data_IF_820108552444
#
_entry.id   IF_820108552444
#
_cell.length_a   1.000
_cell.length_b   1.000
_cell.length_c   1.000
_cell.angle_alpha   90.00
_cell.angle_beta   90.00
_cell.angle_gamma   90.00
#
_symmetry.space_group_name_H-M   'P 1'
#
loop_
_entity.id
_entity.type
_entity.pdbx_description
1 polymer ?
#
# COMPACT_ATOMS: atom_id res chain seq x y z
N UNK A 1 17.31 -2.10 -6.18
CA UNK A 1 16.05 -2.67 -6.45
C UNK A 1 15.94 -1.68 -8.27
N UNK A 2 16.68 -1.93 -9.16
CA UNK A 2 15.99 -1.32 -10.68
C UNK A 2 14.22 -1.55 -10.80
N UNK A 3 13.90 -0.33 -10.27
CA UNK A 3 11.95 -0.13 -11.39
C UNK A 3 12.11 -0.85 -11.80
N UNK A 4 11.15 -1.80 -12.39
CA UNK A 4 10.64 -2.22 -13.75
C UNK A 4 9.98 -1.53 -14.24
N UNK A 5 9.80 -0.09 -13.68
CA UNK A 5 9.33 1.01 -14.96
C UNK A 5 10.34 1.12 -15.42
N UNK A 6 11.24 1.52 -15.68
CA UNK A 6 12.33 1.31 -16.07
C UNK A 6 12.55 0.31 -17.64
N UNK A 7 12.09 -0.48 -17.57
CA UNK A 7 11.90 -1.58 -18.50
C UNK A 7 10.23 -1.63 -18.85
N UNK A 8 9.68 -0.98 -18.47
CA UNK A 8 8.19 -0.96 -19.12
C UNK A 8 7.76 0.41 -20.33
N UNK A 9 7.61 -0.50 -21.31
CA UNK A 9 7.05 0.75 -21.66
C UNK A 9 5.32 0.62 -22.20
N UNK A 10 4.63 1.62 -21.63
CA UNK A 10 3.23 2.06 -21.40
C UNK A 10 2.83 2.56 -22.49
N UNK A 11 2.15 2.22 -23.14
CA UNK A 11 1.46 2.72 -24.33
C UNK A 11 -0.55 2.33 -24.17
N UNK A 12 -1.11 2.91 -25.44
CA UNK A 12 -2.61 2.36 -24.99
C UNK A 12 -2.92 0.83 -25.12
N UNK A 13 -2.12 0.09 -25.73
CA UNK A 13 -2.32 -1.31 -25.70
C UNK A 13 -2.17 -2.01 -24.30
N UNK A 14 -1.24 -1.79 -23.57
CA UNK A 14 -1.09 -2.43 -22.37
C UNK A 14 0.82 -1.83 -21.42
N UNK A 15 1.17 -2.65 -20.80
CA UNK A 15 2.35 -2.43 -20.64
C UNK A 15 3.18 -3.64 -20.97
N UNK A 16 3.77 -3.16 -22.14
CA UNK A 16 5.38 -4.00 -22.61
C UNK A 16 6.59 -4.04 -21.75
N UNK A 17 6.77 -5.30 -21.15
CA UNK A 17 7.84 -5.55 -20.21
C UNK A 17 9.31 -6.02 -21.42
N UNK A 18 10.55 -5.40 -21.24
CA UNK A 18 11.55 -6.02 -22.26
C UNK A 18 11.91 -6.68 -20.56
N UNK A 19 12.41 -8.55 -21.51
CA UNK A 19 13.38 -9.11 -20.90
C UNK A 19 14.63 -8.22 -20.87
N UNK A 20 15.13 -8.48 -19.75
CA UNK A 20 16.90 -8.40 -19.79
C UNK A 20 17.77 -9.75 -20.39
N UNK A 21 16.81 -11.23 -20.01
CA UNK A 21 17.01 -12.66 -19.85
C UNK A 21 17.11 -13.19 -21.35
N UNK A 22 17.23 -12.69 -22.31
CA UNK A 22 17.28 -13.52 -24.09
C UNK A 22 18.81 -13.36 -23.82
N UNK A 23 19.10 -14.66 -23.47
CA UNK A 23 19.72 -15.33 -24.29
C UNK A 23 21.67 -14.86 -24.57
N UNK A 24 21.77 -13.15 -24.33
CA UNK A 24 23.12 -12.79 -24.34
C UNK A 24 22.76 -11.70 -23.52
N UNK A 25 23.74 -11.34 -22.61
CA UNK A 25 23.36 -10.25 -21.74
C UNK A 25 24.08 -8.93 -22.40
N UNK A 26 23.76 -7.62 -21.64
CA UNK A 26 24.49 -6.62 -22.31
C UNK A 26 26.15 -7.01 -22.87
N UNK A 27 25.92 -5.94 -24.04
CA UNK A 27 27.73 -6.02 -24.08
C UNK A 27 28.19 -5.56 -23.00
N UNK A 28 29.57 -5.51 -22.74
CA UNK A 28 29.99 -5.32 -21.43
C UNK A 28 30.68 -3.89 -21.46
N UNK A 29 30.08 -3.03 -21.88
CA UNK A 29 30.98 -1.26 -23.03
C UNK A 29 29.83 -0.36 -23.32
N UNK A 30 28.13 -0.37 -22.98
CA UNK A 30 27.92 0.79 -23.08
C UNK A 30 27.63 1.93 -22.50
N UNK A 31 27.97 3.26 -22.99
CA UNK A 31 27.96 3.89 -21.82
C UNK A 31 26.37 4.60 -21.57
N UNK A 32 26.05 5.41 -20.96
CA UNK A 32 24.90 5.90 -20.62
C UNK A 32 24.21 6.81 -22.08
N UNK A 33 25.26 7.30 -22.93
CA UNK A 33 24.99 8.59 -24.13
C UNK A 33 24.32 6.79 -25.05
N UNK A 34 25.38 5.65 -25.25
CA UNK A 34 24.97 4.59 -26.20
C UNK A 34 23.69 4.49 -25.97
N UNK A 35 22.81 3.84 -24.84
CA UNK A 35 21.81 3.69 -24.38
C UNK A 35 20.43 4.40 -24.90
N UNK A 36 20.85 5.31 -24.88
CA UNK A 36 19.76 6.86 -25.86
C UNK A 36 19.30 6.56 -27.46
N UNK A 37 20.90 6.43 -28.12
CA UNK A 37 20.68 6.20 -29.36
C UNK A 37 20.14 5.08 -29.40
N UNK A 38 20.28 3.78 -29.12
CA UNK A 38 19.91 2.52 -29.00
C UNK A 38 18.35 2.23 -29.34
N UNK A 39 17.88 3.85 -27.88
CA UNK A 39 16.00 2.75 -27.51
C UNK A 39 15.47 3.83 -28.86
N UNK A 40 16.15 4.72 -29.73
CA UNK A 40 15.08 5.82 -31.31
C UNK A 40 15.16 4.47 -31.84
N UNK A 41 15.80 3.48 -32.31
CA UNK A 41 15.67 2.51 -33.41
C UNK A 41 15.19 1.25 -32.71
N UNK A 42 15.63 0.97 -31.73
CA UNK A 42 14.51 -0.18 -30.77
C UNK A 42 13.19 -0.57 -31.40
N UNK A 43 12.58 0.01 -32.56
CA UNK A 43 11.23 -0.10 -32.83
C UNK A 43 11.20 -1.85 -33.96
N UNK A 44 11.69 -2.66 -33.02
CA UNK A 44 11.86 -4.06 -33.75
C UNK A 44 12.40 -5.02 -32.98
N UNK A 45 11.29 -5.97 -32.63
CA UNK A 45 11.95 -7.32 -32.54
C UNK A 45 12.81 -7.60 -31.14
N UNK A 46 12.70 -6.85 -29.93
CA UNK A 46 13.86 -7.69 -29.11
C UNK A 46 12.69 -9.65 -28.87
N UNK A 47 13.62 -10.30 -29.00
CA UNK A 47 12.97 -11.59 -29.01
C UNK A 47 12.19 -12.14 -27.56
N UNK A 48 12.12 -11.50 -26.82
CA UNK A 48 11.70 -11.55 -25.48
C UNK A 48 11.27 -10.47 -25.03
N UNK A 49 9.94 -9.93 -25.14
CA UNK A 49 8.82 -8.74 -25.03
C UNK A 49 7.96 -9.46 -24.33
N UNK A 50 7.86 -9.14 -22.88
CA UNK A 50 5.61 -9.42 -22.79
C UNK A 50 5.01 -8.28 -22.67
N UNK A 51 4.11 -8.78 -23.32
CA UNK A 51 2.86 -7.51 -23.34
C UNK A 51 1.70 -7.97 -22.18
N UNK A 52 1.41 -7.14 -21.09
CA UNK A 52 -0.17 -7.43 -20.38
C UNK A 52 -0.77 -5.85 -20.64
N UNK A 53 -1.99 -6.58 -21.35
CA UNK A 53 -3.15 -6.12 -21.79
C UNK A 53 -3.95 -5.74 -20.44
N UNK A 54 -4.66 -4.71 -20.22
CA UNK A 54 -5.93 -4.95 -19.18
C UNK A 54 -6.68 -6.37 -19.59
N UNK A 55 -7.30 -6.65 -20.52
CA UNK A 55 -8.04 -8.00 -21.05
C UNK A 55 -6.93 -9.02 -20.43
N UNK A 56 -5.70 -9.35 -20.41
CA UNK A 56 -5.23 -9.76 -20.20
C UNK A 56 -4.76 -10.49 -18.68
N UNK A 57 -4.83 -8.92 -17.91
CA UNK A 57 -4.54 -8.81 -16.78
C UNK A 57 -5.81 -9.24 -16.09
N UNK A 58 -7.10 -8.91 -16.80
CA UNK A 58 -8.84 -9.53 -16.29
C UNK A 58 -8.31 -11.10 -16.28
N UNK A 59 -8.14 -11.39 -17.79
CA UNK A 59 -8.00 -13.06 -17.87
C UNK A 59 -7.07 -13.44 -16.73
N UNK A 60 -6.24 -13.29 -16.37
CA UNK A 60 -5.27 -13.51 -15.63
C UNK A 60 -6.02 -13.81 -14.03
N UNK A 61 -6.78 -12.91 -13.37
CA UNK A 61 -7.16 -12.93 -12.54
C UNK A 61 -8.77 -13.71 -12.60
N UNK A 62 -9.21 -13.75 -13.28
CA UNK A 62 -10.50 -14.30 -13.49
C UNK A 62 -9.83 -16.18 -13.42
N UNK A 63 -8.90 -16.33 -14.02
CA UNK A 63 -8.28 -17.99 -13.96
C UNK A 63 -7.66 -17.93 -12.26
N UNK A 64 -6.97 -16.95 -12.07
CA UNK A 64 -6.64 -17.03 -10.49
C UNK A 64 -7.81 -17.40 -9.13
N UNK A 65 -8.79 -16.65 -9.86
CA UNK A 65 -10.11 -16.75 -9.14
C UNK A 65 -9.99 -16.39 -7.76
N UNK A 66 -9.19 -15.05 -7.77
CA UNK A 66 -9.82 -14.29 -6.54
C UNK A 66 -11.00 -13.54 -6.77
N UNK A 67 -11.44 -13.65 -5.51
CA UNK A 67 -12.99 -12.28 -5.17
C UNK A 67 -12.76 -11.28 -5.44
N UNK A 68 -11.99 -9.94 -5.61
CA UNK A 68 -11.58 -9.03 -5.74
C UNK A 68 -10.70 -8.67 -6.46
N UNK A 69 -10.73 -8.07 -7.66
CA UNK A 69 -10.23 -7.71 -8.79
C UNK A 69 -9.49 -6.59 -8.99
N UNK A 70 -8.15 -5.98 -9.19
CA UNK A 70 -7.84 -5.01 -9.62
C UNK A 70 -8.16 -4.37 -10.99
N UNK A 71 -8.27 -3.65 -11.33
CA UNK A 71 -8.18 -3.22 -12.40
C UNK A 71 -6.48 -2.87 -13.11
N UNK A 72 -5.93 -3.22 -13.99
CA UNK A 72 -4.67 -2.60 -14.79
C UNK A 72 -4.99 -0.68 -14.63
N UNK A 73 -3.88 -0.90 -14.28
CA UNK A 73 -3.47 1.00 -14.16
C UNK A 73 -2.00 1.65 -14.89
N UNK A 74 -2.14 2.70 -15.35
CA UNK A 74 -0.86 3.30 -15.53
C UNK A 74 -0.24 3.94 -14.69
N UNK A 75 0.76 3.61 -14.01
CA UNK A 75 1.21 4.26 -12.57
C UNK A 75 2.78 4.69 -13.13
N UNK A 76 2.40 5.94 -12.27
CA UNK A 76 3.62 7.05 -12.08
C UNK A 76 3.99 7.00 -10.84
N UNK A 77 5.83 7.31 -10.93
CA UNK A 77 6.15 7.53 -9.16
C UNK A 77 5.44 8.86 -8.49
N UNK A 78 5.58 8.52 -7.10
CA UNK A 78 4.43 9.73 -6.40
C UNK A 78 4.42 11.20 -6.71
N UNK A 79 6.23 11.59 -6.49
CA UNK A 79 6.85 12.44 -7.22
C UNK A 79 7.17 12.90 -8.28
N UNK A 80 6.25 12.22 -9.68
CA UNK A 80 6.45 12.63 -10.89
C UNK A 80 5.41 14.00 -10.96
N UNK A 81 5.98 15.10 -11.90
CA UNK A 81 5.22 16.16 -12.28
C UNK A 81 5.06 16.19 -13.84
N UNK A 82 3.88 17.38 -14.36
CA UNK A 82 3.56 17.38 -15.62
C UNK A 82 3.11 16.71 -16.11
N UNK A 83 2.78 16.55 -17.41
CA UNK A 83 1.78 15.89 -18.30
C UNK A 83 1.70 14.67 -18.40
N UNK A 84 2.77 14.08 -18.08
CA UNK A 84 2.79 12.74 -18.05
C UNK A 84 1.73 11.94 -16.83
N UNK A 85 1.54 12.81 -15.63
CA UNK A 85 0.56 12.53 -14.94
C UNK A 85 -0.24 12.18 -15.20
N UNK A 86 -0.99 13.78 -15.66
CA UNK A 86 -2.08 13.60 -16.72
C UNK A 86 -2.71 12.40 -17.96
N UNK A 87 -1.54 12.60 -18.49
CA UNK A 87 -1.70 11.03 -19.23
C UNK A 87 -1.89 9.11 -18.44
N UNK A 88 -0.98 9.49 -17.76
CA UNK A 88 -1.39 8.01 -16.52
C UNK A 88 -2.80 8.15 -16.13
N UNK A 89 -3.33 9.23 -15.60
CA UNK A 89 -4.67 9.45 -15.40
C UNK A 89 -5.80 8.83 -16.18
N UNK A 90 -5.84 9.52 -17.11
CA UNK A 90 -6.63 9.10 -18.52
C UNK A 90 -6.39 8.13 -19.08
N UNK A 91 -5.18 7.60 -19.49
CA UNK A 91 -5.14 5.78 -19.68
C UNK A 91 -5.57 5.37 -18.97
N UNK A 92 -5.50 5.46 -17.20
CA UNK A 92 -6.16 4.35 -16.12
C UNK A 92 -7.43 4.69 -16.56
N UNK A 93 -8.17 5.54 -16.87
CA UNK A 93 -9.29 5.58 -16.65
C UNK A 93 -9.99 4.75 -17.71
N UNK A 94 -9.30 5.13 -19.16
CA UNK A 94 -10.14 4.29 -20.40
C UNK A 94 -9.79 2.52 -19.98
N UNK A 95 -8.73 2.46 -19.17
CA UNK A 95 -8.10 1.08 -19.03
C UNK A 95 -9.27 0.41 -18.30
N UNK A 96 -9.76 1.02 -17.12
CA UNK A 96 -10.99 0.97 -16.83
C UNK A 96 -12.11 0.44 -17.14
N UNK A 97 -12.43 0.59 -18.24
CA UNK A 97 -13.37 0.65 -19.30
C UNK A 97 -13.39 -0.72 -20.08
N UNK A 98 -11.62 -1.26 -20.32
CA UNK A 98 -11.46 -2.26 -20.93
C UNK A 98 -11.51 -2.98 -19.69
N UNK A 99 -10.63 -3.34 -18.75
CA UNK A 99 -10.98 -4.19 -17.81
C UNK A 99 -12.21 -4.49 -17.32
N UNK A 100 -13.13 -3.75 -17.25
CA UNK A 100 -14.69 -4.03 -16.93
C UNK A 100 -15.55 -4.74 -18.25
N UNK A 101 -15.55 -4.64 -19.31
CA UNK A 101 -15.47 -5.29 -20.11
C UNK A 101 -15.03 -6.63 -20.27
N UNK A 102 -13.20 -7.13 -19.72
CA UNK A 102 -12.78 -8.23 -20.07
C UNK A 102 -13.33 -9.51 -18.50
N UNK A 103 -14.07 -8.80 -18.04
CA UNK A 103 -14.54 -9.99 -16.74
C UNK A 103 -15.60 -10.72 -17.22
N UNK A 104 -15.52 -11.66 -16.93
CA UNK A 104 -16.17 -13.08 -17.44
C UNK A 104 -16.47 -13.47 -16.32
N UNK A 105 -16.53 -12.91 -15.10
CA UNK A 105 -17.13 -13.98 -14.05
C UNK A 105 -17.60 -12.84 -12.93
N UNK A 106 -18.47 -12.14 -13.39
CA UNK A 106 -18.98 -10.88 -12.76
C UNK A 106 -19.96 -10.89 -11.93
N UNK A 107 -20.55 -11.89 -11.73
CA UNK A 107 -21.77 -12.26 -10.52
C UNK A 107 -20.26 -12.88 -9.51
N UNK A 108 -18.84 -13.34 -9.42
CA UNK A 108 -18.11 -14.36 -8.48
C UNK A 108 -17.15 -12.86 -8.06
N UNK A 109 -16.83 -12.51 -9.05
CA UNK A 109 -15.34 -11.64 -8.99
C UNK A 109 -15.74 -10.13 -8.90
N UNK A 110 -15.38 -9.32 -8.44
CA UNK A 110 -15.97 -8.09 -8.38
C UNK A 110 -14.40 -7.42 -8.98
N UNK A 111 -14.50 -6.05 -9.62
CA UNK A 111 -13.61 -4.85 -10.07
C UNK A 111 -13.74 -3.74 -9.06
N UNK A 112 -12.47 -3.34 -8.68
CA UNK A 112 -12.08 -2.36 -8.15
C UNK A 112 -11.31 -1.37 -9.08
N UNK A 113 -11.42 -0.15 -8.97
CA UNK A 113 -11.07 1.37 -9.94
C UNK A 113 -9.78 1.74 -9.41
N UNK A 114 -8.62 2.16 -9.54
CA UNK A 114 -7.90 2.85 -9.12
C UNK A 114 -7.65 4.33 -9.23
N UNK A 115 -7.62 4.73 -8.26
CA UNK A 115 -7.75 6.66 -8.13
C UNK A 115 -6.45 6.54 -8.80
N UNK A 116 -5.82 7.76 -9.35
CA UNK A 116 -4.35 7.62 -10.03
C UNK A 116 -4.82 9.77 -9.85
N UNK A 117 -3.29 10.36 -10.23
CA UNK A 117 -3.33 11.75 -10.33
C UNK A 117 -2.54 12.16 -9.40
N UNK A 118 -0.74 11.48 -9.17
CA UNK A 118 0.26 11.58 -8.17
C UNK A 118 0.21 12.66 -7.19
N UNK A 119 0.11 14.04 -6.62
CA UNK A 119 0.02 14.65 -5.72
C UNK A 119 -0.49 15.61 -6.13
N UNK A 120 -1.48 15.78 -8.06
CA UNK A 120 -1.75 16.90 -8.15
C UNK A 120 -3.39 16.93 -7.95
N UNK A 121 -3.77 17.94 -6.88
CA UNK A 121 -5.45 17.62 -6.51
C UNK A 121 -6.06 17.61 -7.90
N UNK A 122 -6.16 18.73 -8.36
CA UNK A 122 -7.22 18.65 -9.56
C UNK A 122 -7.10 17.17 -10.11
N UNK A 123 -5.62 16.93 -10.75
CA UNK A 123 -5.93 15.43 -11.44
C UNK A 123 -6.23 14.34 -10.82
N UNK A 124 -6.56 14.05 -9.46
CA UNK A 124 -6.94 13.33 -8.51
C UNK A 124 -8.82 13.64 -8.47
N UNK A 125 -8.98 14.54 -8.09
CA UNK A 125 -10.57 14.51 -8.34
C UNK A 125 -10.80 14.57 -9.37
N UNK A 126 -10.33 15.19 -10.54
CA UNK A 126 -11.01 14.67 -11.75
C UNK A 126 -10.90 13.28 -12.31
N UNK A 127 -9.62 12.19 -11.87
CA UNK A 127 -9.89 10.83 -11.66
C UNK A 127 -10.80 10.29 -10.89
N UNK A 128 -11.19 10.98 -9.70
CA UNK A 128 -12.34 10.44 -8.95
C UNK A 128 -13.96 10.51 -9.40
N UNK A 129 -13.65 11.55 -10.23
CA UNK A 129 -15.18 12.23 -10.76
C UNK A 129 -15.33 11.37 -11.72
N UNK A 130 -14.42 10.71 -12.59
CA UNK A 130 -14.65 9.92 -13.69
C UNK A 130 -14.48 8.84 -13.55
N UNK A 131 -13.88 7.75 -12.37
CA UNK A 131 -13.77 6.46 -12.03
C UNK A 131 -15.28 6.00 -11.21
N UNK A 132 -15.86 6.95 -11.01
CA UNK A 132 -17.23 6.61 -9.77
C UNK A 132 -18.64 7.01 -10.88
N UNK A 133 -18.30 7.29 -11.99
CA UNK A 133 -19.40 6.76 -13.48
C UNK A 133 -19.45 5.60 -13.34
N UNK A 134 -18.05 4.47 -13.59
CA UNK A 134 -18.36 3.58 -13.70
C UNK A 134 -18.78 2.39 -12.65
N UNK A 135 -20.66 2.60 -12.48
CA UNK A 135 -21.32 1.82 -11.68
C UNK A 135 -20.97 0.05 -11.22
N UNK A 136 -20.27 0.00 -12.36
CA UNK A 136 -19.80 -2.07 -12.39
C UNK A 136 -18.80 -2.39 -11.32
N UNK A 137 -18.04 -1.18 -11.15
CA UNK A 137 -17.14 -1.14 -10.04
C UNK A 137 -17.52 -1.32 -8.57
N UNK A 138 -17.14 -2.50 -7.84
CA UNK A 138 -17.61 -2.59 -6.67
C UNK A 138 -17.26 -2.11 -5.16
N UNK A 139 -16.25 -1.37 -5.83
CA UNK A 139 -15.05 -0.73 -4.92
C UNK A 139 -14.64 0.07 -5.80
N UNK A 140 -13.79 0.91 -4.75
CA UNK A 140 -12.26 2.01 -5.69
C UNK A 140 -11.03 2.40 -4.20
N UNK A 141 -10.10 2.10 -4.87
CA UNK A 141 -8.89 2.03 -4.43
C UNK A 141 -8.48 3.73 -4.72
N UNK A 142 -7.68 3.66 -3.75
CA UNK A 142 -6.24 5.02 -3.57
C UNK A 142 -4.83 4.94 -3.58
N UNK A 143 -4.96 4.55 -5.25
CA UNK A 143 -3.15 4.29 -5.69
C UNK A 143 -2.33 5.45 -5.99
N UNK A 144 -1.05 4.71 -5.59
CA UNK A 144 0.02 6.30 -6.09
C UNK A 144 0.84 6.58 -4.60
N UNK A 145 0.33 6.46 -3.30
CA UNK A 145 0.93 7.02 -2.47
C UNK A 145 1.39 6.21 -1.44
N UNK A 146 2.26 5.59 -1.92
CA UNK A 146 3.11 4.53 -1.09
C UNK A 146 4.57 4.68 -1.60
N UNK A 147 5.33 5.70 -2.08
CA UNK A 147 6.25 5.45 -2.89
C UNK A 147 7.48 6.90 -2.58
N UNK A 148 7.00 7.46 -1.48
CA UNK A 148 8.19 8.31 -1.14
C UNK A 148 7.57 9.62 -0.89
N UNK A 149 6.36 10.48 -0.98
CA UNK A 149 5.86 11.39 -0.75
C UNK A 149 6.17 11.84 1.00
N UNK A 150 5.97 12.92 1.00
CA UNK A 150 6.05 13.69 2.68
C UNK A 150 4.66 12.40 3.08
N UNK A 151 4.46 12.57 4.07
CA UNK A 151 3.49 12.47 5.37
C UNK A 151 2.11 13.22 5.25
N UNK A 152 2.43 14.47 5.39
CA UNK A 152 1.64 15.57 4.75
C UNK A 152 0.78 15.51 3.52
N UNK A 153 1.31 15.41 2.37
CA UNK A 153 0.76 14.82 1.57
C UNK A 153 0.37 14.04 1.23
N UNK A 154 0.65 12.83 1.45
CA UNK A 154 -0.19 11.43 1.56
C UNK A 154 -2.06 11.45 2.19
N UNK A 155 -1.81 12.64 3.49
CA UNK A 155 -2.82 12.03 4.19
C UNK A 155 -4.38 13.47 3.14
N UNK A 156 -3.72 14.43 3.14
CA UNK A 156 -4.19 15.33 2.11
C UNK A 156 -4.74 14.31 0.75
N UNK A 157 -4.12 13.77 0.29
CA UNK A 157 -4.53 13.10 -1.01
C UNK A 157 -5.75 11.89 -0.79
N UNK A 158 -5.39 11.53 0.45
CA UNK A 158 -6.20 10.19 0.77
C UNK A 158 -7.17 10.85 1.56
N UNK A 159 -7.24 12.00 1.96
CA UNK A 159 -9.00 12.49 2.79
C UNK A 159 -9.61 13.52 1.16
N UNK A 160 -8.54 13.67 0.61
CA UNK A 160 -9.18 14.15 -1.12
C UNK A 160 -10.24 13.46 -1.84
N UNK A 161 -9.35 12.18 -1.99
CA UNK A 161 -10.15 10.93 -2.40
C UNK A 161 -11.67 10.63 -1.53
N UNK A 162 -11.41 10.20 -0.47
CA UNK A 162 -12.48 10.06 0.34
C UNK A 162 -13.59 10.50 0.84
N UNK A 163 -13.19 11.74 1.24
CA UNK A 163 -14.44 12.86 1.72
C UNK A 163 -14.94 13.71 0.73
N UNK A 164 -14.75 14.17 -0.56
CA UNK A 164 -15.00 14.97 -1.46
C UNK A 164 -15.08 13.59 -3.28
N UNK A 165 -14.78 12.92 -3.17
CA UNK A 165 -15.60 12.19 -4.06
C UNK A 165 -15.76 10.87 -3.78
N UNK A 166 -15.05 9.74 -3.69
CA UNK A 166 -15.57 8.13 -3.49
C UNK A 166 -16.87 7.81 -2.51
N UNK A 167 -17.44 7.35 -3.04
CA UNK A 167 -19.22 7.08 -2.95
C UNK A 167 -19.10 6.64 -1.17
N UNK A 168 -19.76 6.91 -0.71
CA UNK A 168 -19.86 6.28 0.97
C UNK A 168 -20.50 4.92 0.75
N UNK A 169 -21.28 4.67 -0.14
CA UNK A 169 -21.66 2.72 -0.31
C UNK A 169 -21.12 1.97 -0.92
N UNK A 170 -19.74 2.65 -1.37
CA UNK A 170 -18.59 1.58 -1.65
C UNK A 170 -17.28 1.02 -0.88
N UNK A 171 -16.66 0.51 -0.72
CA UNK A 171 -15.35 0.47 -0.10
C UNK A 171 -14.37 1.13 -0.76
N UNK A 172 -13.80 1.87 0.51
CA UNK A 172 -12.40 2.45 0.19
C UNK A 172 -11.33 1.92 0.25
N UNK A 173 -10.12 1.26 -0.47
CA UNK A 173 -8.94 0.60 -0.52
C UNK A 173 -7.35 1.75 -0.79
N UNK A 174 -7.14 1.65 0.34
CA UNK A 174 -5.61 2.44 0.65
C UNK A 174 -4.78 1.63 0.65
N UNK A 175 -3.89 1.50 -0.98
CA UNK A 175 -3.19 0.81 -1.18
C UNK A 175 -1.43 0.75 -0.63
N UNK A 176 -0.99 -0.39 -0.17
CA UNK A 176 0.29 -0.34 0.37
C UNK A 176 0.40 0.42 1.88
N UNK A 177 0.11 0.79 2.37
CA UNK A 177 -0.76 1.52 4.08
C UNK A 177 -0.12 0.57 4.72
N UNK A 178 1.06 0.53 5.88
CA UNK A 178 0.86 -0.58 6.34
C UNK A 178 1.52 -0.15 7.79
N UNK A 179 1.80 1.32 8.30
CA UNK A 179 2.41 1.45 9.23
C UNK A 179 0.51 1.69 10.35
N UNK A 180 0.86 1.36 11.79
CA UNK A 180 -0.04 1.00 12.77
C UNK A 180 -0.68 2.94 12.79
N UNK A 181 -0.28 3.45 13.04
CA UNK A 181 -0.66 5.28 13.06
C UNK A 181 -1.26 5.41 11.72
N UNK A 182 -0.35 5.43 10.16
CA UNK A 182 -0.87 5.58 9.14
C UNK A 182 -2.25 4.81 8.77
N UNK A 183 -2.36 3.67 9.62
CA UNK A 183 -3.90 2.71 9.42
C UNK A 183 -4.84 3.59 10.02
N UNK A 184 -4.63 3.67 11.27
CA UNK A 184 -5.69 4.43 12.21
C UNK A 184 -6.08 6.03 11.45
N UNK A 185 -5.31 6.86 11.48
CA UNK A 185 -5.40 8.03 10.76
C UNK A 185 -5.82 8.05 8.94
N UNK A 186 -5.82 7.19 8.46
CA UNK A 186 -6.65 6.59 7.28
C UNK A 186 -8.02 5.87 7.56
N UNK A 187 -8.10 4.94 8.52
CA UNK A 187 -9.71 4.71 9.08
C UNK A 187 -10.75 6.41 9.36
N UNK A 188 -9.97 6.95 10.20
CA UNK A 188 -10.50 8.22 10.28
C UNK A 188 -10.72 9.07 9.33
N UNK A 189 -9.75 9.07 8.19
CA UNK A 189 -10.04 9.57 7.02
C UNK A 189 -11.32 8.80 6.21
N UNK A 190 -11.74 7.67 6.47
CA UNK A 190 -13.03 7.35 6.01
C UNK A 190 -12.61 5.81 4.65
N UNK A 191 -10.92 5.28 5.47
CA UNK A 191 -10.98 4.62 4.11
C UNK A 191 -10.98 2.91 5.14
N UNK A 192 -11.65 2.19 4.09
CA UNK A 192 -11.84 0.84 5.06
C UNK A 192 -11.30 -0.27 4.42
N UNK A 193 -10.23 -0.57 3.94
CA UNK A 193 -9.10 -1.49 3.20
C UNK A 193 -7.99 -1.04 3.37
N UNK A 194 -7.06 -1.80 3.65
CA UNK A 194 -5.38 -1.37 3.77
C UNK A 194 -4.76 -3.24 3.16
N UNK A 195 -3.56 -2.81 2.43
CA UNK A 195 -2.63 -4.27 2.58
C UNK A 195 -1.21 -3.50 2.57
N UNK A 196 -0.25 -4.06 2.95
CA UNK A 196 1.19 -3.94 2.95
C UNK A 196 1.70 -4.52 3.27
N UNK A 197 3.29 -5.02 2.47
CA UNK A 197 4.40 -6.14 2.77
C UNK A 197 5.09 -5.94 4.39
N UNK A 198 4.67 -4.38 5.04
CA UNK A 198 5.30 -3.41 6.08
C UNK A 198 5.76 -4.61 7.44
N UNK A 199 4.39 -5.53 8.20
CA UNK A 199 4.08 -6.28 9.18
C UNK A 199 5.27 -7.16 9.05
N UNK A 200 5.39 -8.11 7.57
CA UNK A 200 6.38 -9.34 7.50
C UNK A 200 7.97 -9.19 6.74
N UNK A 201 7.81 -8.14 5.83
CA UNK A 201 9.06 -7.23 5.43
C UNK A 201 9.95 -6.60 6.97
N UNK A 202 9.48 -6.05 7.73
CA UNK A 202 10.29 -5.74 9.62
C UNK A 202 10.84 -6.63 9.90
N UNK A 203 9.54 -8.02 10.46
CA UNK A 203 9.88 -8.87 11.06
C UNK A 203 11.05 -9.56 10.58
N UNK A 204 11.33 -9.77 9.23
CA UNK A 204 12.54 -10.49 8.88
C UNK A 204 14.10 -9.85 9.41
N UNK A 205 13.52 -8.20 9.41
CA UNK A 205 15.14 -7.84 10.31
C UNK A 205 14.84 -7.56 11.88
N UNK A 206 13.74 -8.46 12.10
CA UNK A 206 14.12 -8.31 13.81
C UNK A 206 13.07 -7.42 14.68
N UNK A 207 12.18 -6.64 13.65
CA UNK A 207 11.27 -5.59 14.43
C UNK A 207 9.71 -6.74 14.75
N UNK A 208 9.57 -5.77 15.92
CA UNK A 208 8.08 -6.13 15.93
C UNK A 208 7.13 -5.05 16.44
N UNK A 209 5.72 -4.91 16.20
CA UNK A 209 4.73 -4.01 16.26
C UNK A 209 4.12 -4.23 17.80
N UNK A 210 4.30 -3.47 18.93
CA UNK A 210 3.56 -3.74 19.94
C UNK A 210 2.64 -2.29 20.76
N UNK A 211 1.91 -2.90 21.38
CA UNK A 211 0.89 -1.99 22.00
C UNK A 211 1.62 -0.69 22.71
N UNK A 212 3.00 -0.57 22.83
CA UNK A 212 3.80 0.42 23.21
C UNK A 212 4.30 1.11 22.27
N UNK A 213 4.23 0.78 20.93
CA UNK A 213 5.35 1.16 19.89
C UNK A 213 5.98 0.24 18.86
N UNK A 214 6.87 0.52 18.22
CA UNK A 214 7.92 -0.29 17.73
C UNK A 214 8.90 -1.10 18.20
N UNK A 215 9.31 -2.35 18.55
CA UNK A 215 10.97 -3.10 19.19
C UNK A 215 11.62 -3.20 18.06
N UNK A 216 12.86 -3.24 18.29
CA UNK A 216 14.09 -4.34 17.24
C UNK A 216 14.30 -4.65 18.40
N UNK A 217 14.11 -6.27 18.34
CA UNK A 217 13.88 -7.54 19.51
C UNK A 217 15.52 -8.48 19.29
N UNK A 218 16.50 -8.04 17.62
CA UNK A 218 17.25 -8.07 18.11
C UNK A 218 18.57 -7.51 18.51
N UNK A 219 18.51 -6.42 19.16
CA UNK A 219 19.05 -5.66 20.26
C UNK A 219 18.87 -6.37 21.65
N UNK A 220 20.27 -5.91 22.19
CA UNK A 220 20.86 -6.86 23.31
C UNK A 220 20.21 -6.52 24.64
N UNK A 221 19.25 -5.23 24.62
CA UNK A 221 18.40 -4.78 25.82
C UNK A 221 17.23 -6.14 25.96
N UNK A 222 16.95 -7.04 24.93
CA UNK A 222 15.97 -7.91 24.89
C UNK A 222 16.66 -9.30 25.75
N UNK A 223 17.86 -9.28 25.55
CA UNK A 223 18.97 -10.57 25.37
C UNK A 223 18.35 -11.28 26.83
N UNK A 224 17.99 -11.14 27.99
CA UNK A 224 18.15 -11.34 29.21
C UNK A 224 16.12 -10.94 29.40
N UNK A 225 15.26 -10.86 28.55
CA UNK A 225 13.96 -10.10 28.79
C UNK A 225 13.28 -11.68 28.65
N UNK A 226 12.47 -11.78 29.72
CA UNK A 226 11.53 -13.02 29.76
C UNK A 226 10.56 -12.92 29.16
N UNK A 227 10.00 -11.31 29.69
CA UNK A 227 8.87 -11.07 29.65
C UNK A 227 7.89 -11.74 27.80
N UNK A 228 6.41 -11.64 27.97
CA UNK A 228 5.87 -11.53 26.30
C UNK A 228 6.48 -10.26 25.48
N UNK A 229 6.54 -10.54 24.21
CA UNK A 229 6.61 -9.53 23.11
C UNK A 229 5.81 -8.19 23.24
N UNK A 230 4.75 -8.56 23.54
CA UNK A 230 3.56 -7.67 23.83
C UNK A 230 2.74 -8.06 25.06
N UNK A 231 2.98 -7.69 25.69
CA UNK A 231 2.23 -7.45 27.02
C UNK A 231 0.51 -7.83 27.18
N UNK A 232 -0.06 -6.87 25.95
CA UNK A 232 -1.46 -6.86 26.33
C UNK A 232 -1.76 -8.00 24.64
N UNK A 233 -0.73 -8.43 24.04
CA UNK A 233 -0.86 -9.19 22.92
C UNK A 233 -1.90 -10.53 23.27
N UNK A 234 -2.71 -11.51 23.16
CA UNK A 234 -2.86 -12.68 23.15
C UNK A 234 -2.47 -13.75 21.97
N UNK A 235 -1.53 -13.10 21.11
CA UNK A 235 -1.13 -14.59 20.07
C UNK A 235 -0.66 -15.79 20.44
N UNK A 236 -0.34 -16.49 19.44
CA UNK A 236 0.64 -17.53 19.74
C UNK A 236 2.02 -17.24 20.33
N UNK A 237 2.07 -16.57 19.66
CA UNK A 237 3.72 -16.13 19.86
C UNK A 237 3.80 -15.28 21.24
N UNK A 238 3.01 -14.16 22.00
CA UNK A 238 3.18 -13.58 22.72
C UNK A 238 3.04 -14.75 24.18
N UNK A 239 2.21 -15.75 23.92
CA UNK A 239 1.87 -16.73 24.99
C UNK A 239 2.31 -17.95 25.10
N UNK A 240 3.73 -17.89 23.81
CA UNK A 240 4.59 -19.43 24.10
C UNK A 240 6.48 -18.87 24.22
N UNK A 241 6.17 -17.87 23.99
CA UNK A 241 7.58 -17.11 23.58
C UNK A 241 8.29 -15.80 24.51
N UNK A 242 9.07 -15.73 25.22
CA UNK A 242 10.19 -14.57 25.68
C UNK A 242 10.59 -13.76 24.71
N UNK A 243 10.57 -12.39 24.98
CA UNK A 243 11.49 -11.75 24.09
C UNK A 243 13.16 -12.13 24.06
N UNK A 244 13.65 -12.39 25.57
CA UNK A 244 14.86 -13.27 25.56
C UNK A 244 14.94 -14.84 23.91
N UNK A 245 14.19 -14.94 23.97
CA UNK A 245 13.91 -16.36 23.02
C UNK A 245 14.19 -15.56 21.71
N UNK A 246 13.23 -14.82 21.45
CA UNK A 246 12.47 -14.22 20.20
C UNK A 246 13.93 -13.40 19.76
N UNK A 247 14.97 -13.02 20.66
CA UNK A 247 16.19 -12.25 20.14
C UNK A 247 17.30 -12.94 20.23
N UNK A 248 17.18 -14.48 20.65
CA UNK A 248 18.05 -15.22 20.16
C UNK A 248 18.02 -15.55 18.33
N UNK A 249 16.79 -15.25 17.79
CA UNK A 249 16.64 -15.82 16.54
C UNK A 249 16.48 -14.68 15.37
N UNK A 250 15.69 -13.48 15.98
CA UNK A 250 15.78 -12.06 15.44
C UNK A 250 17.04 -11.51 14.47
N UNK A 251 16.57 -11.54 13.30
CA UNK A 251 17.48 -11.39 12.09
C UNK A 251 18.41 -12.08 11.84
N UNK A 252 18.54 -14.13 12.75
CA UNK A 252 19.31 -14.62 12.41
C UNK A 252 18.89 -15.61 11.84
N UNK A 253 17.85 -16.27 12.35
CA UNK A 253 17.33 -17.56 11.93
C UNK A 253 15.79 -16.80 11.40
N UNK A 254 15.45 -18.35 9.89
CA UNK A 254 14.28 -17.79 9.14
C UNK A 254 12.87 -18.08 10.38
N UNK A 255 12.95 -18.98 11.38
CA UNK A 255 11.89 -19.23 12.59
C UNK A 255 11.50 -17.61 13.18
N UNK A 256 12.75 -16.88 13.19
CA UNK A 256 12.66 -15.66 13.96
C UNK A 256 11.96 -14.95 12.94
N UNK A 257 12.25 -14.98 11.45
CA UNK A 257 11.01 -14.01 10.85
C UNK A 257 9.98 -14.57 10.56
N UNK A 258 9.44 -15.92 10.65
CA UNK A 258 8.13 -16.19 10.92
C UNK A 258 7.48 -16.22 12.22
N UNK A 259 7.75 -16.14 13.27
CA UNK A 259 7.37 -15.61 14.59
C UNK A 259 6.97 -14.72 14.40
N UNK A 260 7.90 -13.39 14.77
CA UNK A 260 7.67 -12.14 14.15
C UNK A 260 6.61 -11.67 13.16
N UNK A 261 6.56 -12.74 12.55
CA UNK A 261 5.72 -12.32 10.85
C UNK A 261 4.29 -11.93 11.40
N UNK A 262 3.91 -13.68 12.05
CA UNK A 262 2.80 -14.21 12.81
C UNK A 262 2.46 -12.87 13.71
N UNK A 263 3.61 -12.43 14.93
CA UNK A 263 3.17 -11.62 16.12
C UNK A 263 2.46 -10.12 14.90
N UNK A 264 2.91 -9.65 14.08
CA UNK A 264 3.31 -8.57 13.48
C UNK A 264 1.52 -8.51 13.09
N UNK A 265 1.30 -9.41 12.05
CA UNK A 265 -0.03 -9.29 11.93
C UNK A 265 -1.06 -9.77 12.56
N UNK A 266 -0.88 -10.20 14.09
CA UNK A 266 -2.01 -10.67 14.44
C UNK A 266 -1.91 -9.25 15.25
N UNK A 267 -0.85 -8.56 15.15
CA UNK A 267 -1.01 -7.34 16.32
C UNK A 267 -2.25 -6.09 15.35
N UNK A 268 -1.61 -6.45 13.98
CA UNK A 268 -2.55 -5.31 12.94
C UNK A 268 -4.16 -5.60 12.23
N UNK A 269 -4.20 -6.45 12.77
CA UNK A 269 -5.99 -7.35 13.07
C UNK A 269 -6.39 -6.84 14.39
N UNK A 270 -5.35 -7.15 15.31
CA UNK A 270 -6.18 -6.78 16.45
C UNK A 270 -6.38 -5.05 16.67
N UNK A 271 -5.86 -4.37 16.06
CA UNK A 271 -5.44 -3.00 15.98
C UNK A 271 -6.91 -2.72 15.30
N UNK A 272 -7.24 -3.13 13.86
CA UNK A 272 -8.13 -2.64 12.93
C UNK A 272 -9.63 -3.82 13.52
N UNK A 273 -9.72 -4.68 14.36
CA UNK A 273 -10.44 -5.12 15.07
C UNK A 273 -11.45 -4.13 16.22
N UNK A 274 -10.15 -3.55 17.00
CA UNK A 274 -10.56 -2.48 18.05
C UNK A 274 -10.93 -1.33 17.32
N UNK A 275 -10.19 -0.63 16.31
CA UNK A 275 -10.89 0.45 15.54
C UNK A 275 -12.34 0.14 15.37
N UNK A 276 -12.70 -0.98 14.16
CA UNK A 276 -13.77 -1.34 14.18
C UNK A 276 -15.28 -1.74 15.12
N UNK A 277 -14.67 -1.94 16.51
CA UNK A 277 -15.63 -1.94 17.79
C UNK A 277 -15.95 -0.37 17.85
N UNK A 278 -14.86 0.21 17.99
CA UNK A 278 -15.00 1.45 18.57
C UNK A 278 -15.46 2.21 17.88
N UNK A 279 -15.35 2.01 16.39
CA UNK A 279 -16.80 2.69 15.43
C UNK A 279 -18.18 2.40 15.79
N UNK A 280 -18.08 1.02 15.93
CA UNK A 280 -19.59 -0.14 16.44
C UNK A 280 -20.09 1.09 17.98
N UNK A 281 -19.37 1.37 18.30
CA UNK A 281 -19.87 1.82 20.08
C UNK A 281 -19.25 3.44 19.90
N UNK A 282 -19.38 3.89 18.75
CA UNK A 282 -19.44 5.53 18.61
C UNK A 282 -18.05 6.51 19.45
N UNK A 283 -16.75 5.53 19.91
CA UNK A 283 -15.95 5.60 20.85
C UNK A 283 -14.59 5.79 19.97
N UNK A 284 -14.69 5.88 19.04
CA UNK A 284 -13.61 5.64 18.04
C UNK A 284 -12.61 6.83 18.32
N UNK A 285 -13.00 8.37 18.34
CA UNK A 285 -12.02 9.50 18.52
C UNK A 285 -11.22 8.96 20.19
N UNK A 286 -11.85 8.24 21.15
CA UNK A 286 -10.67 7.58 22.45
C UNK A 286 -10.06 6.87 21.94
N UNK A 287 -10.25 5.56 21.34
CA UNK A 287 -9.50 4.66 20.88
C UNK A 287 -8.23 5.12 20.05
N UNK A 288 -8.46 5.93 19.28
CA UNK A 288 -7.13 6.56 18.10
C UNK A 288 -6.34 7.36 19.46
N UNK A 289 -6.73 8.66 20.12
CA UNK A 289 -6.16 9.36 21.19
C UNK A 289 -5.64 8.00 22.36
N UNK A 290 -6.15 6.90 22.77
CA UNK A 290 -5.38 6.37 23.86
C UNK A 290 -4.56 5.65 22.83
N UNK A 291 -4.34 4.89 21.79
CA UNK A 291 -3.13 4.76 20.62
C UNK A 291 -2.09 5.56 20.64
N UNK A 292 -2.26 6.86 20.23
CA UNK A 292 -1.39 7.55 19.90
C UNK A 292 -0.79 7.85 21.11
N UNK A 293 -1.46 8.42 22.69
CA UNK A 293 -0.77 8.57 23.88
C UNK A 293 0.12 7.47 24.15
N UNK A 294 -0.46 5.91 23.54
CA UNK A 294 0.56 4.42 23.96
C UNK A 294 1.77 4.53 23.51
N UNK A 295 1.75 4.75 21.99
CA UNK A 295 2.69 4.93 20.96
C UNK A 295 3.49 6.18 21.52
N UNK A 296 3.09 7.01 21.91
CA UNK A 296 4.25 8.41 22.47
C UNK A 296 3.65 8.87 23.49
N UNK A 297 4.12 8.45 24.48
CA UNK A 297 3.85 8.44 25.92
C UNK A 297 3.89 10.30 26.24
N UNK A 298 5.02 10.85 25.26
CA UNK A 298 5.27 12.24 25.68
C UNK A 298 4.34 13.14 24.81
N UNK A 299 3.56 12.31 24.77
CA UNK A 299 2.38 13.83 23.58
C UNK A 299 3.82 14.22 22.30
N UNK A 300 4.78 13.48 22.14
CA UNK A 300 5.51 14.11 20.87
C UNK A 300 4.79 13.88 19.53
N UNK A 301 3.39 13.66 19.33
CA UNK A 301 2.78 13.16 18.47
C UNK A 301 3.35 14.12 16.69
N UNK A 302 3.51 12.94 15.61
CA UNK A 302 3.76 13.37 14.77
C UNK A 302 2.92 14.39 14.11
N UNK A 303 3.37 15.95 13.51
CA UNK A 303 2.50 17.15 13.07
C UNK A 303 1.31 16.64 12.21
N UNK A 304 2.21 15.92 11.25
CA UNK A 304 1.18 15.16 10.20
C UNK A 304 -0.20 14.43 10.55
N UNK A 305 -0.18 13.42 11.87
CA UNK A 305 -1.17 12.68 12.22
C UNK A 305 -1.88 13.50 12.92
N UNK A 306 -1.33 14.87 13.74
CA UNK A 306 -1.61 15.75 14.91
C UNK A 306 -3.11 16.54 13.78
N UNK A 307 -2.53 16.89 12.75
CA UNK A 307 -3.33 17.98 11.61
C UNK A 307 -4.25 17.06 10.56
N UNK A 308 -3.93 16.11 10.23
CA UNK A 308 -5.04 15.04 9.14
C UNK A 308 -6.22 14.31 10.24
N UNK A 309 -5.86 13.95 11.83
CA UNK A 309 -6.84 13.81 12.47
C UNK A 309 -8.07 15.14 12.98
N UNK A 310 -6.87 16.17 13.41
CA UNK A 310 -8.05 17.39 13.72
C UNK A 310 -8.86 17.81 12.07
N UNK A 311 -8.60 17.35 11.33
CA UNK A 311 -9.27 17.56 10.14
C UNK A 311 -10.58 16.73 10.00
N UNK A 312 -11.01 15.85 10.78
CA UNK A 312 -11.77 15.04 11.07
C UNK A 312 -12.47 15.19 12.35
N UNK A 313 -11.97 16.00 13.10
CA UNK A 313 -12.48 16.82 14.46
C UNK A 313 -11.97 15.23 15.58
N UNK A 314 -11.27 14.79 15.53
CA UNK A 314 -10.31 13.60 16.19
C UNK A 314 -9.05 14.72 16.86
N UNK A 315 -8.90 15.37 17.74
CA UNK A 315 -8.00 15.99 18.14
C UNK A 315 -6.82 15.26 18.95
N UNK A 316 -5.55 15.05 18.45
CA UNK A 316 -4.89 14.88 19.92
C UNK A 316 -4.11 16.21 20.53
N UNK A 317 -4.09 15.64 22.25
CA UNK A 317 -3.95 16.97 22.97
C UNK A 317 -2.14 16.80 23.08
N UNK A 318 -1.72 18.02 22.38
CA UNK A 318 0.54 18.05 22.80
C UNK A 318 0.54 18.23 23.67
N UNK A 319 1.51 18.21 24.35
CA UNK A 319 1.82 19.28 25.52
C UNK A 319 2.59 20.33 25.04
#
# INVERSE_FOLDING_TARGET
>A
MVSLLRLANITEEGVRFQSTHGGSGPPKSATAADAQEEMATAADDSAYSLLLRPEDSIRIQNAIGGDIMMQLDDVVHTLTVGPRVEESMWRTIRWLDRCLAANANKEKQCIFGIVQGALDEKLRRQCVLEMVKRTDCKGFAVGGLSGGEAKDDFWRMVRLCTKDGLPDNKPRYCMGVGYPEDILVCIALGVDMFDCVFACRTARFGSAMTSIGKVQVSKKEYARDYGPLDPHCSCRVCKQYTRAYLHTLAGKESNGATLLSYHNIAYLLHLTRGARAAIEQGTFTAYVQAFFLSYYPNKDYPTWAVEALASVSIPLITS
#
